data_IF_235235207210
#
_entry.id   IF_235235207210
#
_cell.length_a   1.000
_cell.length_b   1.000
_cell.length_c   1.000
_cell.angle_alpha   90.00
_cell.angle_beta   90.00
_cell.angle_gamma   90.00
#
_symmetry.space_group_name_H-M   'P 1'
#
loop_
_entity.id
_entity.type
_entity.pdbx_description
1 polymer ?
#
# COMPACT_ATOMS: atom_id res chain seq x y z
N UNK A 1 3.87 -13.47 48.18
CA UNK A 1 3.17 -14.12 46.99
C UNK A 1 1.60 -13.37 47.06
N UNK A 2 1.48 -12.77 45.88
CA UNK A 2 1.94 -12.40 44.56
C UNK A 2 1.81 -11.25 44.26
N UNK A 3 2.57 -10.41 43.70
CA UNK A 3 3.55 -9.97 42.56
C UNK A 3 2.28 -10.43 41.53
N UNK A 4 1.94 -9.32 40.74
CA UNK A 4 1.64 -9.84 39.39
C UNK A 4 0.01 -8.63 38.87
N UNK A 5 -0.48 -7.58 39.26
CA UNK A 5 -1.55 -7.68 38.25
C UNK A 5 -1.03 -6.11 37.61
N UNK A 6 -0.21 -6.03 36.85
CA UNK A 6 0.61 -5.24 35.82
C UNK A 6 0.34 -6.10 34.68
N UNK A 7 -0.91 -6.34 33.64
CA UNK A 7 -1.16 -6.94 32.75
C UNK A 7 -1.45 -4.93 32.02
N UNK A 8 -0.85 -4.36 31.63
CA UNK A 8 -1.02 -3.46 30.91
C UNK A 8 -1.05 -3.95 29.02
N UNK A 9 -1.78 -4.24 28.94
CA UNK A 9 -2.38 -4.39 27.60
C UNK A 9 -1.52 -3.62 26.46
N UNK A 10 -0.46 -3.96 25.87
CA UNK A 10 -0.22 -2.93 25.01
C UNK A 10 -0.70 -3.20 23.99
N UNK A 11 -2.08 -2.11 23.95
CA UNK A 11 -2.86 -1.44 23.01
C UNK A 11 -1.92 -1.50 21.62
N UNK A 12 -2.31 -2.68 20.71
CA UNK A 12 -2.21 -2.25 19.39
C UNK A 12 -2.73 -0.98 18.85
N UNK A 13 -2.01 0.21 18.95
CA UNK A 13 -2.79 1.58 18.23
C UNK A 13 -2.74 1.59 16.98
N UNK A 14 -3.32 0.76 16.17
CA UNK A 14 -3.43 1.13 14.85
C UNK A 14 -3.79 2.35 14.37
N UNK A 15 -2.57 3.02 14.19
CA UNK A 15 -2.59 4.66 14.16
C UNK A 15 -3.06 4.94 12.72
N UNK A 16 -4.42 5.42 13.28
CA UNK A 16 -5.29 5.63 12.43
C UNK A 16 -5.58 6.96 11.87
N UNK A 17 -4.38 7.68 12.59
CA UNK A 17 -3.91 9.35 12.02
C UNK A 17 -3.18 9.57 11.83
N UNK A 18 -2.24 10.62 10.92
CA UNK A 18 -1.22 10.64 10.20
C UNK A 18 -0.53 11.43 11.41
N UNK A 19 -0.90 12.37 12.82
CA UNK A 19 -0.39 12.64 13.64
C UNK A 19 0.13 11.32 14.73
N UNK A 20 0.08 10.23 14.95
CA UNK A 20 0.66 9.46 15.55
C UNK A 20 1.81 8.92 14.68
N UNK A 21 2.66 9.74 13.99
CA UNK A 21 3.49 8.65 12.86
C UNK A 21 4.79 9.48 13.25
N UNK A 22 5.88 8.81 13.94
CA UNK A 22 7.16 9.80 14.77
C UNK A 22 8.11 10.06 12.93
N UNK A 23 8.17 9.03 12.39
CA UNK A 23 8.89 8.81 11.16
C UNK A 23 8.10 8.11 9.93
N UNK A 24 7.65 8.81 8.88
CA UNK A 24 7.60 8.45 7.41
C UNK A 24 8.57 8.45 6.69
N UNK A 25 8.76 7.25 6.06
CA UNK A 25 9.46 7.00 4.92
C UNK A 25 8.92 6.86 3.63
N UNK A 26 9.37 7.64 1.98
CA UNK A 26 8.93 7.79 1.41
C UNK A 26 9.83 6.88 0.24
N UNK A 27 9.50 6.89 -1.42
CA UNK A 27 9.91 6.30 -2.26
C UNK A 27 9.74 7.90 -3.41
N UNK A 28 10.95 8.21 -4.06
CA UNK A 28 10.44 9.14 -5.33
C UNK A 28 10.21 8.16 -6.82
N UNK A 29 10.43 6.98 -6.67
CA UNK A 29 10.03 5.64 -7.65
C UNK A 29 9.07 5.29 -8.11
N UNK A 30 7.73 6.00 -7.27
CA UNK A 30 6.37 5.74 -7.60
C UNK A 30 5.55 6.60 -8.27
N UNK A 31 4.38 7.50 -7.67
CA UNK A 31 3.94 8.61 -8.19
C UNK A 31 4.66 9.62 -8.20
N UNK A 32 5.69 10.02 -8.20
CA UNK A 32 6.73 11.28 -7.95
C UNK A 32 7.37 10.79 -9.78
N UNK A 33 7.79 9.55 -9.84
CA UNK A 33 8.36 9.09 -11.35
C UNK A 33 9.68 9.50 -10.84
N UNK A 34 10.19 9.80 -10.01
CA UNK A 34 12.00 10.00 -9.97
C UNK A 34 12.57 9.12 -9.61
N UNK A 35 13.43 9.21 -8.76
CA UNK A 35 15.09 8.47 -8.47
C UNK A 35 15.70 8.82 -6.62
N UNK A 36 15.33 7.79 -5.80
CA UNK A 36 15.47 7.89 -4.55
C UNK A 36 14.91 8.11 -3.61
N UNK A 37 15.18 7.93 -2.40
CA UNK A 37 14.11 8.01 -1.31
C UNK A 37 13.90 9.52 0.23
N UNK A 38 13.08 9.50 0.57
CA UNK A 38 12.57 10.63 1.41
C UNK A 38 12.57 10.14 2.68
N UNK A 39 12.71 10.72 3.93
CA UNK A 39 11.98 10.69 5.33
C UNK A 39 12.25 11.74 5.63
N UNK A 40 10.39 11.89 6.69
CA UNK A 40 9.66 12.62 6.96
C UNK A 40 10.21 13.25 8.60
N UNK A 41 10.59 13.31 9.51
CA UNK A 41 10.58 13.40 10.93
C UNK A 41 10.72 14.14 11.56
N UNK A 42 10.53 14.58 12.95
CA UNK A 42 10.62 15.77 13.85
C UNK A 42 12.58 16.54 13.65
N UNK A 43 12.41 17.38 13.99
CA UNK A 43 14.13 18.53 13.60
C UNK A 43 14.92 17.25 14.42
N UNK A 44 14.39 16.84 15.72
CA UNK A 44 15.46 16.17 16.90
C UNK A 44 15.88 14.78 16.25
N UNK A 45 15.25 14.14 15.16
CA UNK A 45 15.10 12.61 14.81
C UNK A 45 16.36 13.21 13.47
N UNK A 46 15.81 14.04 12.73
CA UNK A 46 16.54 14.11 11.82
C UNK A 46 18.46 14.44 11.62
N UNK A 47 18.32 15.59 13.14
CA UNK A 47 20.11 15.58 13.88
C UNK A 47 20.39 14.02 13.78
N UNK A 48 20.14 13.36 13.98
CA UNK A 48 20.54 11.85 14.79
C UNK A 48 20.53 11.44 13.84
N UNK A 49 19.73 11.30 12.50
CA UNK A 49 19.42 10.57 11.45
C UNK A 49 20.69 10.73 10.26
N UNK A 50 21.05 12.31 10.26
CA UNK A 50 22.11 12.72 9.51
C UNK A 50 23.34 12.69 9.98
N UNK A 51 23.59 12.20 11.37
CA UNK A 51 24.95 11.93 12.06
C UNK A 51 25.07 10.56 12.07
N UNK A 52 24.34 9.43 11.88
CA UNK A 52 24.09 8.07 11.96
C UNK A 52 23.88 7.21 11.02
N UNK A 53 23.54 7.41 10.33
CA UNK A 53 22.80 6.82 9.05
C UNK A 53 24.30 6.61 8.19
N UNK A 54 24.87 5.83 8.26
CA UNK A 54 25.56 5.31 7.22
C UNK A 54 25.32 5.09 5.78
N UNK A 55 24.29 4.61 5.32
CA UNK A 55 24.03 4.63 4.12
C UNK A 55 23.53 5.49 3.84
N UNK A 56 23.47 7.24 4.48
CA UNK A 56 23.46 8.51 3.77
C UNK A 56 24.55 9.30 3.79
N UNK A 57 25.05 8.96 5.02
CA UNK A 57 26.99 9.47 4.87
C UNK A 57 28.02 8.83 3.32
N UNK A 58 27.82 7.30 3.29
CA UNK A 58 28.62 7.12 2.48
C UNK A 58 27.85 6.72 1.25
N UNK A 59 27.26 7.40 0.50
CA UNK A 59 26.13 7.33 -0.59
C UNK A 59 26.38 8.58 -1.29
N UNK A 60 26.41 8.56 -2.58
CA UNK A 60 26.59 9.58 -3.40
C UNK A 60 24.93 10.43 -3.26
N UNK A 61 25.33 12.24 -3.45
CA UNK A 61 24.01 12.21 -3.38
C UNK A 61 23.43 11.83 -4.73
N UNK A 62 22.07 12.57 -4.47
CA UNK A 62 21.21 11.80 -6.07
C UNK A 62 21.08 13.23 -7.06
N UNK A 63 21.71 12.87 -8.59
CA UNK A 63 21.84 13.86 -9.14
C UNK A 63 20.74 14.84 -9.54
N UNK A 64 21.23 15.83 -9.53
CA UNK A 64 20.54 16.99 -10.34
C UNK A 64 19.24 17.17 -10.74
N UNK A 65 19.57 16.11 -12.03
CA UNK A 65 18.06 16.47 -12.86
C UNK A 65 17.33 15.81 -12.14
N UNK A 66 17.57 14.29 -11.35
CA UNK A 66 16.47 13.82 -10.85
C UNK A 66 15.92 14.41 -9.29
N UNK A 67 16.36 15.29 -9.34
CA UNK A 67 15.94 16.12 -7.53
C UNK A 67 14.97 17.50 -8.39
N UNK A 68 15.02 17.80 -9.72
CA UNK A 68 14.61 18.68 -9.97
C UNK A 68 13.15 17.74 -10.90
N UNK A 69 12.96 16.94 -11.02
CA UNK A 69 12.27 15.95 -11.74
C UNK A 69 11.11 15.86 -10.35
N UNK A 70 11.94 15.69 -9.43
CA UNK A 70 11.03 15.17 -8.34
C UNK A 70 10.19 16.27 -7.91
N UNK A 71 11.22 17.83 -7.68
CA UNK A 71 10.29 18.63 -7.20
C UNK A 71 9.00 19.30 -8.57
N UNK A 72 9.05 19.00 -9.69
CA UNK A 72 8.41 19.42 -10.41
C UNK A 72 6.90 18.82 -10.61
N UNK A 73 7.50 17.46 -10.50
CA UNK A 73 6.15 16.82 -9.93
C UNK A 73 5.51 16.78 -8.43
N UNK A 74 6.19 17.11 -7.61
CA UNK A 74 5.55 17.86 -6.22
C UNK A 74 4.58 18.81 -6.43
N UNK A 75 5.11 19.71 -7.50
CA UNK A 75 4.00 20.83 -7.63
C UNK A 75 3.15 20.35 -8.43
N UNK A 76 3.05 19.54 -9.62
CA UNK A 76 2.06 19.18 -10.22
C UNK A 76 1.26 18.19 -9.33
N UNK A 77 1.44 17.76 -8.33
CA UNK A 77 0.72 16.47 -7.27
C UNK A 77 -0.09 18.00 -6.35
N UNK A 78 0.71 18.94 -5.94
CA UNK A 78 0.29 20.10 -5.01
C UNK A 78 -1.43 20.84 -6.05
N UNK A 79 -0.43 21.15 -7.40
CA UNK A 79 -1.60 21.46 -8.53
C UNK A 79 -3.22 21.18 -8.72
N UNK A 80 -3.27 19.37 -9.29
CA UNK A 80 -4.11 18.97 -9.81
C UNK A 80 -3.90 17.67 -9.25
N UNK A 81 -3.01 17.33 -8.05
CA UNK A 81 -2.98 15.82 -7.38
C UNK A 81 -4.58 14.63 -6.78
N UNK A 82 -5.45 15.80 -6.33
CA UNK A 82 -6.69 15.69 -5.80
C UNK A 82 -7.66 15.11 -6.75
N UNK A 83 -7.56 15.68 -8.04
CA UNK A 83 -8.61 15.34 -9.50
C UNK A 83 -8.21 14.24 -9.73
N UNK A 84 -6.24 13.85 -9.89
CA UNK A 84 -5.97 12.54 -10.31
C UNK A 84 -5.99 11.24 -9.60
N UNK A 85 -5.88 11.77 -8.42
CA UNK A 85 -6.11 10.61 -7.54
C UNK A 85 -7.98 10.04 -7.49
N UNK A 86 -8.59 11.05 -7.70
CA UNK A 86 -9.98 10.80 -7.75
C UNK A 86 -10.34 10.00 -9.38
N UNK A 87 -9.81 10.38 -10.42
CA UNK A 87 -9.52 10.08 -11.37
C UNK A 87 -9.32 8.37 -11.41
N UNK A 88 -8.33 8.24 -10.57
CA UNK A 88 -7.40 6.93 -10.60
C UNK A 88 -8.16 5.82 -9.86
N UNK A 89 -8.89 6.15 -8.65
CA UNK A 89 -9.41 5.53 -7.96
C UNK A 89 -11.01 5.34 -8.77
N UNK A 90 -11.42 5.74 -9.46
CA UNK A 90 -12.70 5.48 -10.56
C UNK A 90 -12.44 4.48 -11.23
N UNK A 91 -11.21 4.75 -11.96
CA UNK A 91 -10.72 3.82 -12.93
C UNK A 91 -10.37 2.46 -11.86
N UNK A 92 -9.75 2.59 -11.07
CA UNK A 92 -9.29 1.06 -10.24
C UNK A 92 -10.76 0.98 -9.90
N UNK A 93 -11.75 1.04 -9.72
CA UNK A 93 -13.07 0.92 -9.27
C UNK A 93 -13.84 -0.01 -10.47
N UNK A 94 -13.45 0.94 -11.31
CA UNK A 94 -14.16 0.15 -12.65
C UNK A 94 -13.75 -0.82 -13.19
N UNK A 95 -12.08 -1.20 -13.27
CA UNK A 95 -11.67 -1.90 -13.47
C UNK A 95 -11.52 -3.19 -12.56
N UNK A 96 -11.89 -3.35 -11.37
CA UNK A 96 -12.30 -4.37 -10.63
C UNK A 96 -13.44 -4.72 -10.48
N UNK A 97 -14.60 -3.99 -10.98
CA UNK A 97 -16.20 -4.32 -11.38
C UNK A 97 -16.10 -5.12 -13.01
N UNK A 98 -15.05 -4.62 -13.70
CA UNK A 98 -15.30 -5.70 -15.25
C UNK A 98 -14.32 -6.92 -14.82
N UNK A 99 -13.17 -6.78 -14.32
CA UNK A 99 -12.46 -7.98 -14.21
C UNK A 99 -13.40 -9.26 -13.06
N UNK A 100 -14.15 -8.71 -12.12
CA UNK A 100 -15.18 -9.07 -11.23
C UNK A 100 -16.09 -9.86 -12.12
N UNK A 101 -16.73 -9.45 -13.34
CA UNK A 101 -17.74 -9.40 -14.15
C UNK A 101 -17.38 -10.80 -15.10
N UNK A 102 -16.20 -10.41 -15.54
CA UNK A 102 -15.72 -11.18 -16.88
C UNK A 102 -15.22 -12.72 -15.62
N UNK A 103 -14.41 -12.55 -15.05
CA UNK A 103 -13.94 -13.70 -13.76
C UNK A 103 -15.39 -14.85 -13.94
N UNK A 104 -16.40 -13.90 -13.33
CA UNK A 104 -17.83 -14.54 -13.36
C UNK A 104 -18.59 -15.58 -14.58
N UNK A 105 -17.97 -14.78 -15.79
CA UNK A 105 -18.74 -15.13 -16.77
C UNK A 105 -17.84 -16.02 -17.95
N UNK A 106 -16.07 -16.63 -17.36
CA UNK A 106 -15.46 -17.29 -18.04
C UNK A 106 -15.62 -18.52 -17.18
N UNK A 107 -16.28 -18.60 -16.05
CA UNK A 107 -16.14 -19.51 -15.18
C UNK A 107 -17.60 -20.38 -15.16
N UNK A 108 -18.41 -19.89 -15.50
CA UNK A 108 -19.39 -20.56 -15.52
C UNK A 108 -19.21 -21.64 -16.65
N UNK A 109 -17.84 -22.07 -17.19
CA UNK A 109 -17.49 -23.44 -17.78
C UNK A 109 -16.84 -23.80 -16.67
N UNK A 110 -16.99 -24.89 -15.37
CA UNK A 110 -16.52 -26.09 -15.12
C UNK A 110 -15.33 -25.62 -14.69
N UNK A 111 -14.79 -25.61 -13.34
CA UNK A 111 -13.59 -26.44 -12.20
C UNK A 111 -14.13 -27.07 -11.39
N UNK A 112 -13.76 -28.38 -11.32
CA UNK A 112 -14.52 -29.49 -11.43
C UNK A 112 -15.34 -29.72 -9.92
N UNK A 113 -16.84 -29.94 -9.94
CA UNK A 113 -17.31 -31.37 -9.06
C UNK A 113 -17.66 -30.38 -7.68
N UNK A 114 -17.76 -29.01 -7.52
CA UNK A 114 -17.82 -27.99 -6.60
C UNK A 114 -19.35 -27.63 -6.87
N UNK A 115 -20.19 -27.50 -5.67
CA UNK A 115 -21.63 -27.31 -5.68
C UNK A 115 -21.52 -25.16 -6.02
N UNK A 116 -22.45 -24.67 -7.09
CA UNK A 116 -22.60 -23.72 -7.20
C UNK A 116 -22.51 -22.75 -6.20
N UNK A 117 -23.25 -22.66 -5.01
CA UNK A 117 -22.45 -21.52 -3.68
C UNK A 117 -21.68 -21.20 -3.10
N UNK A 118 -20.85 -22.37 -2.49
CA UNK A 118 -19.33 -22.45 -2.44
C UNK A 118 -18.28 -21.75 -3.61
N UNK A 119 -18.86 -21.58 -4.91
CA UNK A 119 -17.32 -21.13 -5.74
C UNK A 119 -17.91 -19.62 -6.15
N UNK A 120 -18.83 -19.39 -5.91
CA UNK A 120 -19.57 -17.87 -6.05
C UNK A 120 -19.04 -16.89 -4.72
N UNK A 121 -18.97 -17.67 -3.61
CA UNK A 121 -18.75 -16.70 -2.44
C UNK A 121 -17.13 -16.34 -2.25
N UNK A 122 -15.94 -17.25 -2.85
CA UNK A 122 -14.65 -17.60 -2.67
C UNK A 122 -13.40 -17.13 -3.85
N UNK A 123 -14.47 -16.61 -5.17
CA UNK A 123 -13.52 -15.36 -6.05
C UNK A 123 -14.06 -14.49 -6.28
N UNK A 124 -13.15 -13.83 -5.58
CA UNK A 124 -13.76 -12.15 -5.21
C UNK A 124 -12.06 -11.32 -5.96
N UNK A 125 -12.77 -10.25 -6.39
CA UNK A 125 -12.08 -8.84 -6.91
C UNK A 125 -11.78 -7.76 -5.46
N UNK A 126 -11.00 -7.90 -4.54
CA UNK A 126 -11.32 -7.25 -3.61
C UNK A 126 -10.40 -5.67 -3.73
N UNK A 127 -10.72 -4.80 -3.77
CA UNK A 127 -9.97 -3.32 -3.78
C UNK A 127 -9.58 -2.53 -2.21
N UNK A 128 -8.45 -3.14 -2.27
CA UNK A 128 -8.00 -2.29 -0.74
C UNK A 128 -8.42 -0.68 -1.04
N UNK A 129 -9.09 -0.41 1.08
CA UNK A 129 -9.36 0.94 1.02
C UNK A 129 -8.90 2.32 0.31
N UNK A 130 -7.39 1.79 1.14
CA UNK A 130 -6.49 2.90 0.71
C UNK A 130 -5.24 2.70 -0.28
N UNK A 131 -5.37 1.26 -1.06
CA UNK A 131 -4.53 0.86 -1.98
C UNK A 131 -4.69 0.79 -3.04
N UNK A 132 -4.03 1.37 -4.13
CA UNK A 132 -4.67 1.01 -5.91
C UNK A 132 -4.66 -0.25 -6.10
N UNK A 133 -4.14 -1.28 -5.20
CA UNK A 133 -3.85 -2.86 -5.18
C UNK A 133 -5.33 -3.53 -5.57
N UNK A 134 -5.83 -4.38 -6.59
CA UNK A 134 -6.99 -5.14 -6.93
C UNK A 134 -6.17 -6.30 -6.69
N UNK A 135 -6.59 -6.99 -5.20
CA UNK A 135 -6.36 -8.22 -5.12
C UNK A 135 -7.49 -8.99 -5.91
N UNK A 136 -6.81 -10.18 -6.53
CA UNK A 136 -7.73 -10.78 -7.49
C UNK A 136 -7.59 -12.88 -6.51
N UNK A 137 -8.55 -12.91 -6.11
CA UNK A 137 -8.83 -14.44 -5.45
C UNK A 137 -8.92 -15.74 -6.28
N UNK A 138 -8.27 -16.98 -6.47
CA UNK A 138 -8.73 -17.64 -7.13
C UNK A 138 -8.43 -18.81 -6.39
N UNK A 139 -9.91 -19.47 -6.03
CA UNK A 139 -9.36 -21.07 -5.43
C UNK A 139 -9.58 -20.99 -4.15
N UNK A 140 -9.37 -21.68 -3.36
CA UNK A 140 -9.81 -22.02 -1.88
C UNK A 140 -8.36 -22.67 -1.23
N UNK A 141 -8.19 -21.80 -0.14
CA UNK A 141 -6.62 -22.03 0.58
C UNK A 141 -6.96 -23.75 1.14
N UNK A 142 -8.18 -23.98 1.90
CA UNK A 142 -8.46 -25.73 2.38
C UNK A 142 -8.34 -26.57 1.20
N UNK A 143 -8.22 -25.96 -0.37
CA UNK A 143 -8.42 -27.36 -1.38
C UNK A 143 -7.19 -27.12 -1.91
N UNK A 144 -6.68 -26.02 -1.77
CA UNK A 144 -5.03 -26.35 -1.86
C UNK A 144 -4.08 -27.29 -0.68
N UNK A 145 -4.37 -27.23 0.67
CA UNK A 145 -4.25 -27.65 1.83
C UNK A 145 -4.20 -29.53 1.85
N UNK A 146 -5.78 -29.88 0.85
CA UNK A 146 -6.44 -31.15 1.03
C UNK A 146 -5.31 -31.76 -0.04
N UNK A 147 -4.49 -31.55 -0.68
CA UNK A 147 -3.85 -31.78 -2.45
C UNK A 147 -2.37 -32.14 -1.67
#
# INVERSE_FOLDING_TARGET
QNQNQNQKEVGRRECSSVADVDVSVGTLSKAIGSHGGFVTCSASMKRVLVSVARSAMFSTSLPAPSVAAATAALRVNEAVGEEMRSRLRGAIDAFAATCAARIRETRGARCGGMSDDAVCRWVGVTVTGNSPVVSVMIGSEGAALAA
#
